data_IF_896579088818
#
_entry.id   IF_896579088818
#
_cell.length_a   1.000
_cell.length_b   1.000
_cell.length_c   1.000
_cell.angle_alpha   90.00
_cell.angle_beta   90.00
_cell.angle_gamma   90.00
#
_symmetry.space_group_name_H-M   'P 1'
#
loop_
_entity.id
_entity.type
_entity.pdbx_description
1 polymer ?
#
# COMPACT_ATOMS: atom_id res chain seq x y z
N UNK A 1 -2.30 0.61 36.07
CA UNK A 1 -3.12 0.50 35.48
C UNK A 1 -3.56 0.06 34.51
N UNK A 2 -3.45 -0.39 33.40
CA UNK A 2 -3.63 -0.91 32.12
C UNK A 2 -4.92 -0.77 31.56
N UNK A 3 -5.87 -0.71 30.66
CA UNK A 3 -7.09 -1.02 30.23
C UNK A 3 -6.66 -2.56 29.55
N UNK A 4 -7.32 -3.50 29.77
CA UNK A 4 -8.00 -4.57 28.86
C UNK A 4 -8.72 -4.77 27.64
N UNK A 5 -7.40 -4.66 26.79
CA UNK A 5 -8.38 -4.43 25.12
C UNK A 5 -8.52 -5.85 25.37
N UNK A 6 -10.09 -5.55 24.39
CA UNK A 6 -10.89 -6.98 24.70
C UNK A 6 -11.13 -7.30 22.76
N UNK A 7 -10.42 -8.45 22.97
CA UNK A 7 -10.37 -9.20 21.54
C UNK A 7 -11.53 -8.74 20.43
N UNK A 8 -11.78 -8.34 19.55
CA UNK A 8 -12.66 -8.60 18.39
C UNK A 8 -12.32 -9.63 17.43
N UNK A 9 -12.98 -10.51 17.73
CA UNK A 9 -12.63 -11.42 16.91
C UNK A 9 -13.22 -10.54 15.37
N UNK A 10 -12.17 -10.65 14.59
CA UNK A 10 -12.12 -10.02 13.13
C UNK A 10 -12.52 -11.63 12.32
N UNK A 11 -13.67 -11.82 11.91
CA UNK A 11 -14.08 -13.28 11.07
C UNK A 11 -13.23 -12.98 9.75
N UNK A 12 -12.32 -13.19 9.24
CA UNK A 12 -12.30 -14.09 8.31
C UNK A 12 -13.10 -15.06 7.31
N UNK A 13 -13.88 -14.16 6.47
CA UNK A 13 -15.02 -15.05 5.37
C UNK A 13 -13.11 -15.57 4.60
N UNK A 14 -12.95 -16.82 4.54
CA UNK A 14 -12.19 -17.25 3.06
C UNK A 14 -13.21 -17.99 2.04
N UNK A 15 -13.39 -17.11 1.32
CA UNK A 15 -13.70 -17.75 -0.20
C UNK A 15 -12.77 -18.15 -1.17
N UNK A 16 -12.71 -19.16 -1.35
CA UNK A 16 -11.75 -19.97 -2.38
C UNK A 16 -12.77 -19.58 -3.69
N UNK A 17 -12.20 -18.79 -4.27
CA UNK A 17 -12.62 -18.90 -5.82
C UNK A 17 -11.77 -18.76 -6.85
N UNK A 18 -11.03 -19.84 -7.61
CA UNK A 18 -10.06 -20.28 -8.44
C UNK A 18 -10.81 -19.36 -9.98
N UNK A 19 -10.47 -18.16 -10.49
CA UNK A 19 -10.27 -17.41 -11.44
C UNK A 19 -9.14 -16.85 -11.95
N UNK A 20 -9.05 -17.17 -12.92
CA UNK A 20 -7.51 -16.62 -13.41
C UNK A 20 -8.14 -15.46 -14.51
N UNK A 21 -7.86 -13.85 -13.97
CA UNK A 21 -7.63 -12.82 -14.47
C UNK A 21 -6.03 -12.62 -14.47
N UNK A 22 -5.54 -12.64 -15.51
CA UNK A 22 -4.66 -12.10 -15.95
C UNK A 22 -4.62 -10.83 -15.47
N UNK A 23 -4.23 -10.06 -14.66
CA UNK A 23 -4.07 -8.86 -13.55
C UNK A 23 -3.66 -8.21 -15.79
N UNK A 24 -3.85 -6.90 -15.18
CA UNK A 24 -3.29 -5.28 -16.21
C UNK A 24 -1.86 -5.85 -16.28
N UNK A 25 -1.32 -6.02 -17.54
CA UNK A 25 0.03 -5.70 -17.39
C UNK A 25 0.75 -4.36 -16.65
N UNK A 26 1.36 -4.71 -15.97
CA UNK A 26 2.12 -3.47 -15.19
C UNK A 26 3.03 -2.66 -15.96
N UNK A 27 2.18 -1.31 -15.99
CA UNK A 27 3.00 -0.32 -16.99
C UNK A 27 4.63 0.23 -16.74
N UNK A 28 4.66 0.24 -17.74
CA UNK A 28 6.87 0.16 -17.45
C UNK A 28 6.94 1.48 -16.42
N UNK A 29 5.87 2.64 -15.98
CA UNK A 29 5.67 3.78 -15.11
C UNK A 29 5.62 2.58 -13.74
N UNK A 30 4.60 1.59 -13.26
CA UNK A 30 4.75 1.08 -12.08
C UNK A 30 5.82 0.24 -11.91
N UNK A 31 6.33 -0.39 -12.96
CA UNK A 31 7.58 -1.03 -12.96
C UNK A 31 8.53 0.05 -12.34
N UNK A 32 8.79 1.17 -12.86
CA UNK A 32 9.68 1.92 -12.60
C UNK A 32 9.33 2.37 -10.83
N UNK A 33 8.26 2.81 -10.56
CA UNK A 33 8.15 3.10 -8.85
C UNK A 33 8.42 2.03 -8.50
N UNK A 34 8.21 0.73 -8.71
CA UNK A 34 8.14 -0.48 -7.69
C UNK A 34 9.88 -0.62 -7.27
N UNK A 35 10.27 -0.03 -8.91
CA UNK A 35 11.93 -0.23 -8.57
C UNK A 35 12.95 0.91 -8.01
N UNK A 36 12.19 1.85 -8.39
CA UNK A 36 12.36 3.24 -7.00
C UNK A 36 12.58 3.17 -5.96
N UNK A 37 11.88 2.68 -5.74
CA UNK A 37 10.76 1.92 -4.08
C UNK A 37 11.58 0.93 -3.36
N UNK A 38 12.52 0.04 -4.18
CA UNK A 38 13.19 -0.89 -3.59
C UNK A 38 14.70 -0.77 -3.90
N UNK A 39 15.16 0.33 -4.30
CA UNK A 39 15.91 1.18 -4.50
C UNK A 39 16.57 2.30 -3.26
N UNK A 40 15.42 3.09 -2.56
CA UNK A 40 15.65 3.98 -2.15
C UNK A 40 15.70 3.31 -0.47
N UNK A 41 16.01 1.45 -0.29
CA UNK A 41 16.60 1.29 0.68
C UNK A 41 15.89 1.93 1.94
N UNK A 42 14.32 1.50 1.88
CA UNK A 42 13.73 1.83 3.31
C UNK A 42 13.56 1.15 4.30
N UNK A 43 13.95 1.84 5.66
CA UNK A 43 13.58 1.28 7.24
C UNK A 43 12.83 0.34 7.29
N UNK A 44 12.43 -0.66 8.46
CA UNK A 44 10.96 -1.27 8.52
C UNK A 44 10.69 -0.15 9.92
N UNK A 45 9.17 -0.34 9.74
CA UNK A 45 9.33 0.09 10.93
C UNK A 45 9.22 -0.35 12.17
N UNK A 46 9.20 0.30 13.74
CA UNK A 46 8.82 -0.64 14.85
C UNK A 46 7.56 -1.02 14.94
N UNK A 47 6.48 -0.33 14.14
CA UNK A 47 5.23 -1.34 14.05
C UNK A 47 5.07 -2.28 13.59
N UNK A 48 5.75 -2.69 12.26
CA UNK A 48 6.12 -3.63 11.34
C UNK A 48 7.12 -4.41 11.99
N UNK A 49 8.07 -4.35 12.82
CA UNK A 49 8.83 -5.08 13.50
C UNK A 49 7.82 -5.97 14.76
N UNK A 50 7.09 -5.34 15.36
CA UNK A 50 6.30 -5.81 16.19
C UNK A 50 5.39 -6.77 15.44
N UNK A 51 4.53 -6.04 14.75
CA UNK A 51 3.58 -7.47 13.76
C UNK A 51 4.25 -8.39 12.96
N UNK A 52 5.16 -7.80 12.31
CA UNK A 52 5.97 -8.99 11.22
C UNK A 52 6.68 -10.11 12.00
N UNK A 53 6.11 -10.97 13.21
CA UNK A 53 7.26 -11.73 13.35
C UNK A 53 7.65 -12.35 12.93
N UNK A 54 9.05 -12.59 12.27
CA UNK A 54 9.49 -13.95 11.57
C UNK A 54 9.20 -15.24 12.08
N UNK A 55 8.22 -15.44 11.23
CA UNK A 55 8.12 -17.29 11.47
C UNK A 55 8.87 -18.04 9.96
N UNK A 56 9.19 -19.59 10.60
CA UNK A 56 9.64 -19.88 9.12
C UNK A 56 8.52 -20.24 8.05
N UNK A 57 8.86 -19.30 7.14
CA UNK A 57 7.21 -19.04 6.87
C UNK A 57 7.06 -17.37 5.88
N UNK A 58 6.28 -17.55 5.41
CA UNK A 58 6.00 -16.13 4.54
C UNK A 58 4.82 -15.70 5.98
N UNK A 59 5.24 -14.10 6.23
CA UNK A 59 4.12 -13.27 7.13
C UNK A 59 2.89 -13.85 6.99
N UNK A 60 2.03 -13.98 8.19
CA UNK A 60 0.68 -14.61 7.93
C UNK A 60 -0.65 -12.72 7.16
N UNK A 61 -1.19 -13.58 6.74
CA UNK A 61 -1.82 -12.58 5.96
C UNK A 61 -2.67 -11.40 7.20
N UNK A 62 -2.91 -12.43 8.28
CA UNK A 62 -3.70 -11.19 9.31
C UNK A 62 -2.70 -10.53 9.91
N UNK A 63 -1.01 -10.56 9.94
CA UNK A 63 -0.08 -9.67 10.39
C UNK A 63 -0.26 -8.54 9.43
N UNK A 64 -0.35 -8.57 7.72
CA UNK A 64 -0.41 -7.44 7.05
C UNK A 64 -1.83 -6.99 7.13
N UNK A 65 -3.08 -7.63 7.41
CA UNK A 65 -4.62 -6.70 8.07
C UNK A 65 -4.13 -6.09 9.34
N UNK A 66 -3.51 -6.47 10.38
CA UNK A 66 -3.02 -5.65 11.74
C UNK A 66 -2.52 -4.74 11.15
N UNK A 67 -1.34 -4.77 10.37
CA UNK A 67 -0.50 -3.42 9.88
C UNK A 67 -1.04 -2.21 9.41
N UNK A 68 -1.63 -2.92 8.10
CA UNK A 68 -2.89 -2.20 7.82
C UNK A 68 -4.08 -0.96 8.43
N UNK A 69 -4.47 -1.89 8.94
CA UNK A 69 -5.72 -1.27 9.91
C UNK A 69 -4.87 -0.18 11.06
N UNK A 70 -3.46 -0.86 11.78
CA UNK A 70 -3.03 -0.33 12.89
C UNK A 70 -2.58 1.21 11.66
N UNK A 71 -2.25 1.50 10.84
CA UNK A 71 -1.86 2.86 9.87
C UNK A 71 -2.94 3.20 9.69
N UNK A 72 -4.26 2.94 9.61
CA UNK A 72 -5.54 3.42 9.37
C UNK A 72 -6.28 4.01 10.31
N UNK A 73 -5.90 3.32 11.65
CA UNK A 73 -6.08 3.96 12.81
C UNK A 73 -5.80 5.23 13.35
N UNK A 74 -4.07 5.91 12.88
CA UNK A 74 -3.62 6.61 13.32
C UNK A 74 -4.33 7.87 13.43
N UNK A 75 -4.21 8.93 13.60
CA UNK A 75 -4.85 9.84 13.92
C UNK A 75 -4.00 10.95 12.55
N UNK A 76 -2.96 10.69 12.26
CA UNK A 76 -2.68 11.49 10.85
C UNK A 76 -3.40 10.41 9.83
N UNK A 77 -3.70 9.57 9.64
CA UNK A 77 -4.41 8.85 8.43
C UNK A 77 -5.45 9.49 8.47
N UNK A 78 -6.08 9.52 9.59
CA UNK A 78 -7.61 9.86 9.55
C UNK A 78 -7.66 11.60 8.80
N UNK A 79 -6.89 12.21 9.69
CA UNK A 79 -6.67 13.99 8.99
C UNK A 79 -6.32 13.53 8.05
N UNK A 80 -5.54 12.94 7.22
CA UNK A 80 -4.80 13.58 5.65
C UNK A 80 -5.88 12.44 4.50
N UNK A 81 -6.63 11.52 5.09
CA UNK A 81 -7.64 10.23 4.09
C UNK A 81 -9.09 10.61 4.58
N UNK A 82 -10.09 11.79 4.82
CA UNK A 82 -10.92 11.46 5.72
C UNK A 82 -11.89 10.63 4.70
N UNK A 83 -11.65 10.91 3.34
CA UNK A 83 -12.81 9.99 2.46
C UNK A 83 -12.36 8.71 2.80
N UNK A 84 -11.07 8.02 3.26
CA UNK A 84 -10.79 6.80 3.25
C UNK A 84 -10.78 6.11 4.59
N UNK A 85 -11.84 6.77 5.81
CA UNK A 85 -12.59 6.25 7.16
C UNK A 85 -12.61 4.75 7.03
N UNK A 86 -12.86 3.87 5.82
CA UNK A 86 -13.84 2.45 6.41
C UNK A 86 -12.07 1.65 6.41
N UNK A 87 -13.12 0.94 6.87
CA UNK A 87 -11.08 -0.49 6.62
C UNK A 87 -11.27 -1.01 5.33
N UNK A 88 -9.71 -1.40 4.96
CA UNK A 88 -8.98 -1.90 3.88
C UNK A 88 -9.00 -3.49 4.17
N UNK A 89 -9.69 -4.05 2.93
CA UNK A 89 -9.57 -5.41 3.17
C UNK A 89 -8.47 -5.98 2.57
N UNK A 90 -7.39 -6.39 3.45
CA UNK A 90 -6.45 -7.37 3.12
C UNK A 90 -6.12 -9.19 2.76
N UNK A 91 -6.20 -9.11 1.20
CA UNK A 91 -6.08 -10.43 0.14
C UNK A 91 -4.50 -11.15 0.34
N UNK A 92 -4.20 -12.20 0.45
CA UNK A 92 -3.14 -12.67 -0.05
C UNK A 92 -3.73 -13.41 -1.92
N UNK A 93 -2.33 -14.02 -2.42
CA UNK A 93 -3.00 -14.53 -3.54
C UNK A 93 -1.38 -15.00 -4.40
N UNK A 94 -1.01 -15.08 -5.43
CA UNK A 94 -0.26 -15.43 -6.24
C UNK A 94 0.21 -13.99 -7.48
N UNK A 95 1.37 -14.27 -7.65
CA UNK A 95 1.67 -12.76 -8.72
C UNK A 95 2.23 -11.55 -8.07
N UNK A 96 1.94 -10.46 -8.61
CA UNK A 96 2.21 -9.49 -8.10
C UNK A 96 1.26 -8.82 -6.81
N UNK A 97 1.81 -8.16 -5.79
CA UNK A 97 0.80 -7.33 -4.90
C UNK A 97 0.18 -6.02 -6.15
N UNK A 98 -0.82 -5.63 -5.43
CA UNK A 98 -1.72 -4.59 -5.89
C UNK A 98 -2.79 -4.24 -5.01
N UNK A 99 -3.61 -3.19 -5.98
CA UNK A 99 -5.20 -2.41 -5.35
C UNK A 99 -5.97 -2.46 -5.92
N UNK A 100 -7.15 -2.86 -5.10
CA UNK A 100 -8.55 -2.44 -5.80
C UNK A 100 -9.08 -1.39 -5.04
N UNK A 101 -9.04 0.34 -5.27
CA UNK A 101 -9.24 1.07 -4.38
C UNK A 101 -11.30 1.20 -4.35
N UNK A 102 -11.80 0.42 -5.55
CA UNK A 102 -13.10 0.65 -5.41
C UNK A 102 -13.65 -0.55 -4.43
N UNK A 103 -12.94 -1.70 -4.06
CA UNK A 103 -13.48 -2.52 -3.36
C UNK A 103 -12.78 -2.02 -1.92
N UNK A 104 -12.01 -0.85 -1.73
CA UNK A 104 -11.04 -0.85 -0.74
C UNK A 104 -10.20 -2.20 -0.34
N UNK A 105 -9.63 -2.93 -1.49
CA UNK A 105 -8.78 -4.27 -1.24
C UNK A 105 -7.05 -3.59 -1.34
N UNK A 106 -6.67 -4.60 -0.56
CA UNK A 106 -5.33 -4.98 -0.78
C UNK A 106 -4.54 -5.63 -1.10
N UNK A 107 -4.12 -6.92 -2.14
CA UNK A 107 -3.44 -8.25 -2.11
C UNK A 107 -1.89 -7.83 -1.80
N UNK A 108 -1.59 -8.45 -1.05
CA UNK A 108 -0.07 -8.62 -0.68
C UNK A 108 0.40 -10.10 -1.25
N UNK A 109 1.10 -10.14 -2.20
CA UNK A 109 1.98 -11.28 -2.86
C UNK A 109 2.94 -12.27 -1.78
N UNK A 110 2.81 -13.10 -1.59
CA UNK A 110 3.12 -14.23 -1.07
C UNK A 110 4.84 -14.23 -1.10
N UNK A 111 5.39 -13.75 -2.04
CA UNK A 111 6.74 -13.44 -2.50
C UNK A 111 7.36 -11.98 -1.89
N UNK A 112 6.44 -10.89 -1.37
CA UNK A 112 6.84 -9.94 -0.39
C UNK A 112 6.76 -10.42 0.92
N UNK A 113 5.87 -11.28 1.56
CA UNK A 113 5.36 -11.61 2.59
C UNK A 113 6.56 -12.13 3.47
N UNK A 114 7.58 -13.12 2.47
CA UNK A 114 9.11 -13.41 2.98
C UNK A 114 9.92 -12.73 3.44
N UNK A 115 10.14 -11.47 3.40
CA UNK A 115 10.63 -10.39 3.71
C UNK A 115 9.87 -9.58 4.90
N UNK A 116 10.18 -9.04 6.36
CA UNK A 116 9.36 -7.99 6.84
C UNK A 116 9.76 -6.30 5.95
N UNK A 117 10.65 -6.52 5.54
CA UNK A 117 10.81 -4.30 4.92
C UNK A 117 10.18 -5.00 3.82
N UNK A 118 10.14 -5.96 2.57
CA UNK A 118 9.32 -6.13 1.17
C UNK A 118 7.85 -6.19 1.72
N UNK A 119 7.46 -6.88 2.65
CA UNK A 119 5.69 -6.92 3.52
C UNK A 119 5.19 -5.35 3.92
N UNK A 120 6.23 -4.91 4.70
CA UNK A 120 5.51 -3.35 5.09
C UNK A 120 5.63 -2.39 3.67
N UNK A 121 6.52 -2.54 2.74
CA UNK A 121 6.30 -2.14 1.65
C UNK A 121 5.27 -2.23 0.62
N UNK A 122 5.21 -3.24 0.49
CA UNK A 122 3.76 -3.64 -0.18
C UNK A 122 2.76 -2.89 0.32
N UNK A 123 2.76 -3.34 1.72
CA UNK A 123 1.63 -2.92 2.41
C UNK A 123 1.07 -1.29 2.48
N UNK A 124 2.16 -0.83 2.61
CA UNK A 124 2.37 0.97 2.43
C UNK A 124 2.12 1.30 0.63
N UNK A 125 2.70 0.69 0.33
CA UNK A 125 2.57 0.47 -1.62
C UNK A 125 0.93 0.95 -1.96
N UNK A 126 0.83 -0.38 -1.61
CA UNK A 126 -1.08 -0.65 -2.03
C UNK A 126 -2.17 0.11 -1.13
N UNK A 127 -1.85 0.59 0.02
CA UNK A 127 -2.52 1.49 0.58
C UNK A 127 -2.46 2.83 0.11
N UNK A 128 -1.05 2.98 -0.36
CA UNK A 128 -1.33 4.68 -1.25
C UNK A 128 -1.91 4.61 -2.35
N UNK A 129 -2.31 3.27 -3.07
CA UNK A 129 -3.23 3.51 -4.39
C UNK A 129 -4.33 3.44 -3.74
N UNK A 130 -5.16 2.49 -2.24
CA UNK A 130 -6.31 2.63 -2.14
C UNK A 130 -7.03 3.78 -1.84
N UNK A 131 -6.10 4.87 -1.51
CA UNK A 131 -5.97 6.55 -0.68
C UNK A 131 -6.20 7.25 -1.93
N UNK A 132 -5.71 6.53 -3.39
CA UNK A 132 -5.39 7.08 -4.53
C UNK A 132 -6.17 6.90 -5.79
N UNK A 133 -7.57 6.53 -5.59
CA UNK A 133 -7.81 5.36 -6.47
C UNK A 133 -7.81 6.16 -8.14
N UNK A 134 -7.14 5.03 -9.36
CA UNK A 134 -7.15 4.98 -10.57
C UNK A 134 -8.44 5.39 -10.63
N UNK A 135 -9.69 5.08 -10.56
CA UNK A 135 -11.62 5.10 -11.18
C UNK A 135 -11.57 6.20 -10.07
N UNK A 136 -13.19 7.12 -10.63
CA UNK A 136 -14.15 7.15 -9.99
C UNK A 136 -15.40 6.11 -9.51
N UNK A 137 -16.28 6.73 -8.37
CA UNK A 137 -17.00 6.04 -7.82
C UNK A 137 -18.03 5.59 -8.48
N UNK A 138 -18.21 5.46 -9.83
CA UNK A 138 -18.53 5.66 -11.16
C UNK A 138 -17.86 4.26 -12.11
N UNK A 139 -16.76 3.50 -11.41
CA UNK A 139 -16.16 2.86 -12.30
C UNK A 139 -15.02 3.23 -13.79
N UNK A 140 -15.70 4.34 -13.52
CA UNK A 140 -14.42 5.29 -14.84
C UNK A 140 -13.03 5.56 -14.66
N UNK A 141 -12.00 5.59 -15.53
CA UNK A 141 -10.75 5.90 -15.01
C UNK A 141 -10.77 7.41 -15.28
N UNK A 142 -10.74 8.10 -14.12
CA UNK A 142 -10.83 9.80 -14.04
C UNK A 142 -9.33 9.84 -14.31
N UNK A 143 -9.21 10.18 -15.39
CA UNK A 143 -8.27 11.09 -15.49
C UNK A 143 -8.06 12.28 -14.79
N UNK A 144 -7.15 13.45 -14.05
CA UNK A 144 -7.02 14.52 -13.74
C UNK A 144 -7.38 15.02 -14.73
N UNK A 145 -8.47 16.19 -14.20
CA UNK A 145 -8.90 17.44 -15.22
C UNK A 145 -7.96 17.78 -16.42
N UNK A 146 -6.67 17.44 -16.74
CA UNK A 146 -6.53 17.79 -18.30
C UNK A 146 -5.74 16.38 -19.03
N UNK A 147 -7.00 15.63 -19.47
CA UNK A 147 -6.69 15.25 -20.90
C UNK A 147 -5.88 14.12 -20.80
N UNK A 148 -6.73 13.16 -22.04
CA UNK A 148 -5.59 12.20 -22.85
C UNK A 148 -4.41 11.40 -22.94
N UNK A 149 -3.72 12.01 -22.39
CA UNK A 149 -1.94 12.22 -22.54
C UNK A 149 -1.69 12.65 -20.76
N UNK A 150 -2.26 12.29 -19.43
CA UNK A 150 -2.21 12.89 -18.41
C UNK A 150 -1.78 11.09 -17.29
N UNK A 151 -1.73 10.19 -17.76
CA UNK A 151 -1.59 8.68 -16.67
C UNK A 151 -0.28 9.63 -15.37
N UNK A 152 1.01 10.31 -16.04
CA UNK A 152 1.69 11.22 -15.68
C UNK A 152 1.08 11.56 -13.81
N UNK A 153 -0.41 12.74 -14.20
CA UNK A 153 -0.77 13.57 -13.08
C UNK A 153 -1.38 12.07 -11.73
N UNK A 154 -2.25 11.25 -12.09
CA UNK A 154 -2.84 10.14 -10.91
C UNK A 154 -1.80 9.47 -10.69
N UNK A 155 -0.32 8.99 -11.68
CA UNK A 155 0.80 8.52 -10.78
C UNK A 155 1.30 9.55 -10.11
N UNK A 156 1.85 10.57 -10.17
CA UNK A 156 2.01 11.58 -9.44
C UNK A 156 1.24 11.89 -8.17
N UNK A 157 0.09 12.02 -7.98
CA UNK A 157 -0.51 11.97 -6.61
C UNK A 157 -0.44 10.73 -5.90
N UNK A 158 -0.48 9.24 -6.77
CA UNK A 158 -0.46 8.10 -5.78
C UNK A 158 1.38 8.33 -5.05
N UNK A 159 2.19 8.90 -5.98
CA UNK A 159 3.27 8.76 -5.64
C UNK A 159 3.83 9.88 -4.34
N UNK A 160 2.87 10.94 -4.35
CA UNK A 160 2.98 12.35 -3.44
C UNK A 160 1.86 11.57 -2.18
N UNK A 161 1.60 10.69 -1.86
CA UNK A 161 0.66 9.83 -1.05
C UNK A 161 1.02 8.79 -0.53
N UNK A 162 2.10 8.02 -1.70
CA UNK A 162 3.21 7.02 -1.12
C UNK A 162 4.36 8.18 -0.27
N UNK A 163 4.89 8.35 -0.73
CA UNK A 163 6.02 9.68 0.16
C UNK A 163 5.38 10.03 1.59
N UNK A 164 4.02 10.81 0.93
CA UNK A 164 3.52 11.56 2.54
C UNK A 164 3.14 10.08 3.76
N UNK A 165 2.32 8.84 2.98
CA UNK A 165 2.54 7.78 4.17
C UNK A 165 3.98 7.18 4.67
N UNK A 166 5.07 6.98 3.69
CA UNK A 166 6.48 6.58 4.18
C UNK A 166 6.62 7.71 5.06
N UNK A 167 6.65 9.33 4.58
CA UNK A 167 7.04 9.80 6.04
C UNK A 167 6.74 10.03 7.36
N UNK A 168 4.92 9.69 7.33
CA UNK A 168 4.86 9.44 8.82
C UNK A 168 4.60 8.61 9.63
N UNK A 169 5.31 6.84 8.61
CA UNK A 169 5.41 5.51 9.08
C UNK A 169 7.00 5.46 9.86
N UNK A 170 7.69 5.47 8.10
CA UNK A 170 9.34 5.36 8.10
C UNK A 170 10.18 6.90 8.41
N UNK A 171 9.56 7.55 8.70
CA UNK A 171 9.98 9.11 9.26
C UNK A 171 11.05 9.74 8.03
N UNK A 172 10.59 11.68 8.00
CA UNK A 172 11.38 12.37 7.01
C UNK A 172 12.08 11.84 6.27
N UNK A 173 13.70 11.07 6.87
CA UNK A 173 14.40 10.67 5.85
C UNK A 173 14.39 9.66 5.09
N UNK A 174 13.36 8.63 5.47
CA UNK A 174 13.33 7.36 4.42
C UNK A 174 12.60 7.92 3.39
N UNK A 175 11.71 9.36 4.02
CA UNK A 175 10.69 9.88 2.66
C UNK A 175 11.81 10.66 1.77
N UNK A 176 12.66 11.37 2.15
CA UNK A 176 13.60 12.01 1.44
C UNK A 176 14.26 11.04 0.47
N UNK A 177 14.04 9.98 0.61
CA UNK A 177 15.45 9.20 0.05
C UNK A 177 14.43 8.55 -0.76
N UNK A 178 12.49 7.96 -0.31
CA UNK A 178 12.19 7.83 -1.80
C UNK A 178 12.14 9.06 -2.36
N UNK A 179 11.85 9.88 -2.52
CA UNK A 179 12.01 11.43 -3.45
C UNK A 179 13.18 11.07 -4.50
N UNK A 180 14.44 11.16 -3.41
CA UNK A 180 15.31 11.01 -4.03
C UNK A 180 15.76 10.15 -5.46
N UNK A 181 15.08 8.55 -5.36
CA UNK A 181 14.81 7.72 -5.90
C UNK A 181 14.37 8.15 -7.00
N UNK A 182 12.63 8.42 -6.42
CA UNK A 182 11.91 8.78 -7.46
C UNK A 182 11.94 9.97 -8.68
N UNK A 183 13.01 10.85 -7.99
CA UNK A 183 13.39 11.61 -9.30
C UNK A 183 14.73 10.98 -9.72
N UNK A 184 15.09 10.32 -9.98
CA UNK A 184 16.86 9.63 -10.38
C UNK A 184 15.99 8.72 -11.56
N UNK A 185 14.62 8.51 -11.07
CA UNK A 185 13.84 7.26 -12.33
C UNK A 185 12.74 8.02 -13.07
N UNK A 186 13.09 9.06 -12.80
CA UNK A 186 11.90 10.06 -13.74
C UNK A 186 10.86 10.30 -13.36
N UNK A 187 10.26 10.25 -12.24
CA UNK A 187 9.18 10.24 -11.44
C UNK A 187 8.44 11.30 -10.45
N UNK A 188 8.91 12.52 -10.74
CA UNK A 188 9.11 13.59 -10.20
C UNK A 188 7.49 13.09 -8.83
N UNK A 189 7.83 14.05 -7.56
CA UNK A 189 6.64 14.28 -6.89
C UNK A 189 6.41 15.32 -6.21
N UNK A 190 6.71 16.64 -6.96
CA UNK A 190 6.46 18.00 -6.88
C UNK A 190 6.34 18.89 -8.28
#
# INVERSE_FOLDING_TARGET
MWPRIRSATVVARYSSFENQSKGPDTTKLQEAAYNSQLAAGLPISELARTLFVQTDGAIPLRCCASYVHAIQNMDWFKAAFTAHGDPVVVVGGRGSSGADAAQRRVKIDTNDRWNPSRCEHACLHELARVVTPDRGSDGELREPAHGRDSSRGHHHAWRANFVFIVRMTLGKQAALRLRHEFCQWGLPTR
#
